data_IF_415816660834
#
_entry.id   IF_415816660834
#
_cell.length_a   1.000
_cell.length_b   1.000
_cell.length_c   1.000
_cell.angle_alpha   90.00
_cell.angle_beta   90.00
_cell.angle_gamma   90.00
#
_symmetry.space_group_name_H-M   'P 1'
#
loop_
_entity.id
_entity.type
_entity.pdbx_description
1 polymer ?
#
# COMPACT_ATOMS: atom_id res chain seq x y z
N UNK A 1 -27.69 7.44 4.30
CA UNK A 1 -26.48 6.72 4.86
C UNK A 1 -25.44 5.74 3.66
N UNK A 2 -24.64 6.26 4.08
CA UNK A 2 -23.61 5.64 2.85
C UNK A 2 -22.52 4.18 3.13
N UNK A 3 -22.70 3.52 2.50
CA UNK A 3 -21.74 2.17 2.67
C UNK A 3 -20.61 2.65 2.80
N UNK A 4 -19.87 1.87 3.73
CA UNK A 4 -18.33 2.21 3.75
C UNK A 4 -18.00 0.74 2.52
N UNK A 5 -17.54 0.91 1.51
CA UNK A 5 -17.07 -0.13 0.79
C UNK A 5 -15.61 -0.26 1.22
N UNK A 6 -15.10 -0.85 2.08
CA UNK A 6 -13.60 -0.83 2.86
C UNK A 6 -13.24 -1.78 3.77
N UNK A 7 -14.03 -2.51 3.97
CA UNK A 7 -13.86 -3.80 4.68
C UNK A 7 -14.93 -4.92 4.70
N UNK A 8 -14.42 -5.75 4.25
CA UNK A 8 -14.84 -7.24 4.24
C UNK A 8 -14.49 -7.89 5.73
N UNK A 9 -15.53 -8.57 5.99
CA UNK A 9 -15.53 -9.04 7.51
C UNK A 9 -14.45 -10.10 7.37
N UNK A 10 -13.33 -10.10 8.38
CA UNK A 10 -12.17 -11.30 8.57
C UNK A 10 -13.60 -12.02 9.30
N UNK A 11 -14.29 -13.42 8.62
CA UNK A 11 -14.15 -14.66 9.17
C UNK A 11 -13.42 -15.02 10.32
N UNK A 12 -13.44 -15.35 11.94
CA UNK A 12 -12.88 -15.41 12.57
C UNK A 12 -14.25 -17.07 12.55
N UNK A 13 -13.30 -17.95 12.43
CA UNK A 13 -13.42 -19.61 12.53
C UNK A 13 -13.27 -20.10 13.78
N UNK A 14 -13.96 -21.17 14.27
CA UNK A 14 -13.68 -21.97 15.67
C UNK A 14 -11.78 -21.87 16.16
N UNK A 15 -11.36 -22.07 15.55
CA UNK A 15 -9.74 -22.77 15.18
C UNK A 15 -8.68 -21.34 16.04
N UNK A 16 -9.29 -20.26 16.04
CA UNK A 16 -8.30 -19.10 16.45
C UNK A 16 -7.60 -19.70 17.84
N UNK A 17 -7.46 -20.55 18.23
CA UNK A 17 -7.03 -20.52 19.39
C UNK A 17 -5.75 -21.80 19.74
N UNK A 18 -5.01 -21.65 18.23
CA UNK A 18 -3.89 -22.68 18.44
C UNK A 18 -2.76 -21.61 17.76
N UNK A 19 -1.76 -21.04 18.45
CA UNK A 19 -0.62 -20.27 17.78
C UNK A 19 0.03 -21.13 16.83
N UNK A 20 -0.68 -20.85 15.98
CA UNK A 20 0.33 -20.70 14.17
C UNK A 20 0.46 -19.76 13.74
N UNK A 21 1.34 -19.48 13.48
CA UNK A 21 2.09 -18.46 12.38
C UNK A 21 0.85 -18.26 11.67
N UNK A 22 0.68 -16.62 11.58
CA UNK A 22 -0.16 -16.15 10.74
C UNK A 22 0.80 -15.95 9.42
N UNK A 23 0.11 -17.65 8.45
CA UNK A 23 0.48 -17.56 7.25
C UNK A 23 0.14 -16.72 6.42
N UNK A 24 1.18 -15.69 6.34
CA UNK A 24 0.52 -14.52 4.61
C UNK A 24 0.39 -15.65 3.74
N UNK A 25 -0.16 -16.75 3.42
CA UNK A 25 -0.25 -17.54 2.28
C UNK A 25 -1.69 -17.21 2.27
N UNK A 26 -2.19 -15.72 1.93
CA UNK A 26 -2.95 -15.57 1.07
C UNK A 26 -2.41 -15.75 -0.25
N UNK A 27 -2.68 -16.66 -1.22
CA UNK A 27 -1.98 -17.04 -2.78
C UNK A 27 -2.77 -15.58 -3.07
N UNK A 28 -1.86 -14.20 -3.17
CA UNK A 28 -2.63 -13.38 -4.54
C UNK A 28 -2.13 -13.87 -5.41
N UNK A 29 -3.06 -14.38 -6.37
CA UNK A 29 -3.05 -15.10 -7.88
C UNK A 29 -2.11 -14.31 -8.57
N UNK A 30 -1.05 -14.32 -8.69
CA UNK A 30 0.44 -14.04 -9.68
C UNK A 30 -0.41 -12.59 -10.51
N UNK A 31 -0.91 -11.45 -9.76
CA UNK A 31 -0.24 -10.15 -9.83
C UNK A 31 1.13 -9.49 -10.19
N UNK A 32 1.69 -10.17 -11.12
CA UNK A 32 2.34 -9.08 -11.26
C UNK A 32 2.22 -8.46 -13.34
N UNK A 33 1.73 -7.38 -12.21
CA UNK A 33 1.13 -6.49 -13.19
C UNK A 33 0.99 -4.92 -12.31
N UNK A 34 1.86 -3.93 -12.06
CA UNK A 34 2.16 -2.69 -11.22
C UNK A 34 2.15 -2.76 -10.54
N UNK A 35 3.30 -2.27 -9.94
CA UNK A 35 3.61 -1.88 -8.41
C UNK A 35 2.77 -0.60 -8.08
N UNK A 36 2.56 -0.60 -6.71
CA UNK A 36 1.33 0.10 -6.50
C UNK A 36 1.81 1.86 -6.59
N UNK A 37 1.64 2.95 -6.39
CA UNK A 37 1.60 4.35 -6.51
C UNK A 37 3.01 4.54 -4.80
N UNK A 38 2.44 3.62 -4.24
CA UNK A 38 3.28 3.53 -2.84
C UNK A 38 4.45 2.84 -3.48
N UNK A 39 4.35 1.36 -3.63
CA UNK A 39 5.75 0.81 -4.14
C UNK A 39 6.47 1.65 -4.44
N UNK A 40 6.03 2.21 -5.81
CA UNK A 40 6.71 2.42 -6.62
C UNK A 40 7.62 3.96 -6.16
N UNK A 41 6.56 4.84 -4.97
CA UNK A 41 7.35 5.58 -4.51
C UNK A 41 8.34 5.61 -3.31
N UNK A 42 8.67 4.45 -2.90
CA UNK A 42 9.24 4.11 -1.92
C UNK A 42 10.24 3.21 -2.87
N UNK A 43 10.57 2.86 -3.46
CA UNK A 43 11.05 2.22 -4.18
C UNK A 43 12.34 3.36 -4.71
N UNK A 44 11.59 4.52 -5.33
CA UNK A 44 12.56 5.70 -6.01
C UNK A 44 12.77 6.39 -5.52
N UNK A 45 12.45 7.15 -3.91
CA UNK A 45 12.48 7.66 -2.86
C UNK A 45 13.98 7.34 -2.24
N UNK A 46 13.64 6.15 -1.43
CA UNK A 46 14.50 4.93 -0.49
C UNK A 46 15.04 3.87 -0.87
N UNK A 47 14.98 3.30 -2.02
CA UNK A 47 15.03 2.30 -2.12
C UNK A 47 16.57 1.72 -2.33
N UNK A 48 17.32 2.97 -2.69
CA UNK A 48 18.77 2.72 -3.04
C UNK A 48 19.42 2.92 -1.50
N UNK A 49 18.53 3.87 -0.18
CA UNK A 49 18.71 4.25 0.50
C UNK A 49 18.86 2.63 1.91
N UNK A 50 20.52 2.66 2.75
CA UNK A 50 20.55 1.91 4.06
C UNK A 50 19.87 2.55 4.74
N UNK A 51 19.43 2.43 6.53
CA UNK A 51 19.07 2.64 7.11
C UNK A 51 20.26 3.76 8.14
N UNK A 52 21.48 3.07 7.89
CA UNK A 52 22.31 4.07 8.61
C UNK A 52 22.59 5.36 7.58
N UNK A 53 22.40 5.58 6.42
CA UNK A 53 22.57 6.42 5.53
C UNK A 53 20.74 7.67 5.94
N UNK A 54 20.14 6.92 6.51
CA UNK A 54 19.11 7.62 6.51
C UNK A 54 19.44 8.23 7.66
N UNK A 55 19.86 7.47 9.02
CA UNK A 55 19.66 8.09 9.75
C UNK A 55 21.27 9.32 10.05
N UNK A 56 21.95 9.38 9.11
CA UNK A 56 22.83 10.30 9.01
C UNK A 56 22.37 11.56 7.91
N UNK A 57 21.85 11.39 7.27
CA UNK A 57 20.90 12.12 6.70
C UNK A 57 19.82 13.33 7.26
N UNK A 58 19.03 12.27 8.69
CA UNK A 58 18.29 13.30 9.52
C UNK A 58 19.33 13.71 10.02
N UNK A 59 20.31 13.31 10.69
CA UNK A 59 21.51 14.31 11.73
C UNK A 59 21.55 15.24 10.61
N UNK A 60 22.54 14.94 9.64
CA UNK A 60 23.37 16.06 9.41
C UNK A 60 22.55 17.11 8.24
N UNK A 61 21.64 16.75 8.00
CA UNK A 61 20.62 17.53 6.84
C UNK A 61 19.27 17.35 7.19
N UNK A 62 18.91 17.83 8.40
CA UNK A 62 17.11 17.78 8.40
C UNK A 62 16.52 18.32 7.98
N UNK A 63 16.59 19.60 6.87
CA UNK A 63 15.13 20.28 6.09
C UNK A 63 15.75 19.78 5.02
N UNK A 64 16.34 18.77 4.35
CA UNK A 64 16.13 18.09 3.49
C UNK A 64 15.41 16.96 3.74
N UNK A 65 15.45 16.22 4.83
CA UNK A 65 15.04 15.05 5.24
C UNK A 65 13.39 15.39 5.29
N UNK A 66 13.41 16.77 6.04
CA UNK A 66 11.71 17.22 6.13
C UNK A 66 10.84 17.25 4.62
N UNK A 67 12.05 17.94 3.67
CA UNK A 67 11.40 17.91 2.33
C UNK A 67 11.28 17.06 1.76
N UNK A 68 11.94 15.70 1.79
CA UNK A 68 11.59 14.30 1.63
C UNK A 68 10.34 13.95 1.56
N UNK A 69 10.21 13.92 3.28
CA UNK A 69 9.14 13.77 3.56
C UNK A 69 7.67 14.47 3.45
N UNK A 70 7.88 15.53 2.92
CA UNK A 70 6.60 16.62 3.06
C UNK A 70 6.80 16.04 1.48
N UNK A 71 7.35 16.06 0.63
CA UNK A 71 6.90 15.65 -0.86
C UNK A 71 6.76 14.33 -1.20
N UNK A 72 6.93 13.43 -0.28
CA UNK A 72 6.42 12.07 -0.01
C UNK A 72 4.69 11.91 0.33
N UNK A 73 4.29 12.76 1.42
CA UNK A 73 3.57 12.95 2.31
C UNK A 73 2.46 13.68 1.12
N UNK A 74 2.73 14.24 -0.11
CA UNK A 74 1.93 15.18 -0.84
C UNK A 74 0.91 14.19 -2.12
N UNK A 75 1.80 12.96 -1.94
CA UNK A 75 1.17 11.53 -3.29
C UNK A 75 -0.40 11.32 -2.45
N UNK A 76 -1.26 11.10 -3.33
CA UNK A 76 -2.49 11.11 -3.11
C UNK A 76 -2.19 8.94 -2.83
N UNK A 77 -2.31 8.38 -2.06
CA UNK A 77 -2.22 7.01 -1.67
C UNK A 77 -3.34 6.55 -1.04
N UNK A 78 -4.21 7.15 -0.99
CA UNK A 78 -5.20 6.85 -0.54
C UNK A 78 -6.12 5.72 -1.49
N UNK A 79 -7.07 4.74 -1.18
CA UNK A 79 -7.83 3.67 -2.01
C UNK A 79 -8.13 3.97 -3.00
N UNK A 80 -8.88 5.19 -3.04
CA UNK A 80 -9.75 6.29 -3.78
C UNK A 80 -9.09 6.60 -4.76
N UNK A 81 -7.67 7.43 -4.67
CA UNK A 81 -6.63 7.54 -5.46
C UNK A 81 -5.96 6.53 -5.87
N UNK A 82 -5.91 5.25 -5.53
CA UNK A 82 -4.98 3.97 -5.67
C UNK A 82 -5.85 3.05 -7.00
N UNK A 83 -6.89 2.90 -6.60
CA UNK A 83 -7.83 1.81 -7.17
C UNK A 83 -9.27 2.30 -8.32
N UNK A 84 -9.50 3.68 -7.95
CA UNK A 84 -10.69 4.15 -8.74
C UNK A 84 -10.90 3.82 -10.46
N UNK A 85 -10.20 3.70 -10.81
CA UNK A 85 -9.79 3.43 -12.33
C UNK A 85 -10.17 1.75 -12.39
N UNK A 86 -9.10 1.30 -11.84
CA UNK A 86 -8.91 -0.73 -11.89
C UNK A 86 -10.59 -0.74 -11.63
N UNK A 87 -11.55 -0.37 -10.36
CA UNK A 87 -13.11 -0.17 -9.65
C UNK A 87 -13.87 -0.09 -11.06
N UNK A 88 -13.74 0.93 -11.29
CA UNK A 88 -14.52 1.38 -12.94
C UNK A 88 -14.45 0.54 -14.16
N UNK A 89 -12.91 0.10 -14.35
CA UNK A 89 -12.62 -0.68 -15.73
C UNK A 89 -13.37 -1.97 -15.05
N UNK A 90 -12.91 -2.77 -13.91
CA UNK A 90 -13.94 -3.53 -13.62
C UNK A 90 -15.49 -3.53 -13.78
N UNK A 91 -15.93 -3.07 -12.79
CA UNK A 91 -17.51 -2.87 -13.12
C UNK A 91 -17.65 -2.71 -14.60
N UNK A 92 -17.05 -1.85 -15.35
CA UNK A 92 -17.49 -1.81 -17.03
C UNK A 92 -17.51 -2.53 -17.49
N UNK A 93 -16.49 -3.60 -17.67
CA UNK A 93 -16.35 -4.77 -18.28
C UNK A 93 -17.35 -5.86 -17.80
N UNK A 94 -17.87 -5.83 -16.62
CA UNK A 94 -18.95 -6.44 -16.06
C UNK A 94 -20.30 -6.40 -16.98
N UNK A 95 -20.61 -4.96 -16.64
CA UNK A 95 -21.27 -4.31 -17.19
C UNK A 95 -21.83 -4.50 -18.66
N UNK A 96 -20.54 -4.48 -19.39
CA UNK A 96 -20.84 -4.89 -20.67
C UNK A 96 -20.74 -6.33 -21.01
N UNK A 97 -20.92 -7.31 -20.21
CA UNK A 97 -21.04 -8.73 -20.38
C UNK A 97 -22.64 -8.80 -20.24
#
# INVERSE_FOLDING_TARGET
>A
MKPLYGAAPIAIGPEAHTNRVISFDRNFIHHDQEATKYSKLINNTFGNMSLDLAIDEIRSNPSKWKRRIMDAMAHDLSWDGECYEVHVAAYSAIKNM
#
